data_IF_523229099855
#
_entry.id   IF_523229099855
#
_cell.length_a   1.000
_cell.length_b   1.000
_cell.length_c   1.000
_cell.angle_alpha   90.00
_cell.angle_beta   90.00
_cell.angle_gamma   90.00
#
_symmetry.space_group_name_H-M   'P 1'
#
loop_
_entity.id
_entity.type
_entity.pdbx_description
1 polymer ?
#
# COMPACT_ATOMS: atom_id res chain seq x y z
N UNK A 1 15.26 18.71 5.52
CA UNK A 1 16.78 18.61 5.44
C UNK A 1 17.10 18.40 4.04
N UNK A 2 17.70 18.84 3.48
CA UNK A 2 17.90 18.73 1.61
C UNK A 2 18.75 17.89 1.64
N UNK A 3 18.64 17.23 0.90
CA UNK A 3 19.43 16.14 0.31
C UNK A 3 20.59 16.84 -0.50
N UNK A 4 21.85 16.57 0.24
CA UNK A 4 23.11 16.91 -0.34
C UNK A 4 23.34 16.75 -1.55
N UNK A 5 22.67 17.32 -2.71
CA UNK A 5 23.61 17.44 -4.14
C UNK A 5 24.85 17.00 -4.42
N UNK A 6 25.36 16.13 -4.51
CA UNK A 6 26.53 15.36 -5.11
C UNK A 6 27.25 17.29 -5.99
N UNK A 7 28.11 17.72 -5.31
CA UNK A 7 28.72 19.21 -5.64
C UNK A 7 28.29 19.27 -7.32
N UNK A 8 27.33 19.83 -7.91
CA UNK A 8 26.95 20.82 -9.19
C UNK A 8 25.77 20.21 -10.01
N UNK A 9 25.42 18.92 -9.71
CA UNK A 9 24.36 18.64 -10.06
C UNK A 9 22.98 19.18 -9.77
N UNK A 10 22.11 19.47 -10.68
CA UNK A 10 20.75 19.77 -10.36
C UNK A 10 19.76 18.76 -9.77
N UNK A 11 18.92 18.90 -9.04
CA UNK A 11 17.38 17.81 -8.24
C UNK A 11 17.64 16.77 -9.35
N UNK A 12 17.34 17.29 -10.66
CA UNK A 12 16.49 16.06 -11.81
C UNK A 12 18.23 15.02 -12.35
N UNK A 13 18.62 15.61 -11.99
CA UNK A 13 19.94 14.71 -12.23
C UNK A 13 20.65 13.66 -11.30
N UNK A 14 20.57 14.32 -9.83
CA UNK A 14 20.62 13.42 -8.89
C UNK A 14 19.63 12.09 -8.57
N UNK A 15 18.13 12.69 -9.13
CA UNK A 15 17.33 11.55 -8.99
C UNK A 15 17.54 10.49 -10.31
N UNK A 16 18.11 11.41 -11.46
CA UNK A 16 17.80 10.02 -12.57
C UNK A 16 19.45 9.21 -11.77
N UNK A 17 20.62 9.84 -11.29
CA UNK A 17 21.62 9.24 -10.94
C UNK A 17 21.21 8.23 -9.72
N UNK A 18 20.36 8.20 -9.18
CA UNK A 18 20.20 7.20 -7.75
C UNK A 18 19.38 6.05 -8.31
N UNK A 19 18.25 5.88 -9.87
CA UNK A 19 17.83 5.29 -10.96
C UNK A 19 19.00 4.37 -11.53
N UNK A 20 20.07 5.03 -11.85
CA UNK A 20 21.17 4.05 -12.28
C UNK A 20 21.52 3.59 -10.94
N UNK A 21 21.90 3.57 -10.29
CA UNK A 21 22.87 3.34 -9.05
C UNK A 21 21.79 2.22 -8.45
N UNK A 22 20.62 2.08 -8.43
CA UNK A 22 19.54 1.61 -7.95
C UNK A 22 19.66 0.07 -8.78
N UNK A 23 19.84 0.10 -9.98
CA UNK A 23 19.48 -0.68 -11.11
C UNK A 23 20.31 -2.52 -10.89
N UNK A 24 21.28 -2.18 -10.13
CA UNK A 24 22.30 -3.32 -9.55
C UNK A 24 21.36 -3.96 -8.37
N UNK A 25 20.26 -3.82 -7.65
CA UNK A 25 19.27 -4.45 -6.86
C UNK A 25 18.24 -4.96 -7.12
N UNK A 26 18.02 -4.87 -8.85
CA UNK A 26 16.81 -5.37 -9.19
C UNK A 26 17.21 -6.86 -9.79
N UNK A 27 17.86 -7.71 -9.56
CA UNK A 27 18.13 -9.17 -9.93
C UNK A 27 17.39 -9.59 -9.04
N UNK A 28 16.15 -10.18 -8.93
CA UNK A 28 15.29 -11.26 -8.36
C UNK A 28 16.87 -12.43 -7.71
N UNK A 29 16.86 -13.11 -6.60
CA UNK A 29 17.40 -14.56 -6.42
C UNK A 29 15.95 -15.29 -6.57
N UNK A 30 15.71 -16.58 -7.57
CA UNK A 30 14.87 -17.61 -7.21
C UNK A 30 14.86 -17.95 -5.86
N UNK A 31 15.99 -18.51 -5.14
CA UNK A 31 15.92 -18.93 -4.34
C UNK A 31 15.23 -18.22 -3.11
N UNK A 32 16.22 -17.11 -2.92
CA UNK A 32 15.90 -16.36 -2.13
C UNK A 32 13.85 -15.93 -2.20
N UNK A 33 13.13 -15.75 -3.05
CA UNK A 33 11.78 -15.62 -3.25
C UNK A 33 10.96 -16.55 -3.29
N UNK A 34 11.57 -18.00 -3.09
CA UNK A 34 10.82 -19.58 -2.61
C UNK A 34 11.10 -19.72 -1.50
N UNK A 35 12.21 -18.98 -0.91
CA UNK A 35 12.36 -18.80 0.64
C UNK A 35 10.93 -17.80 1.55
N UNK A 36 11.32 -16.70 0.83
CA UNK A 36 10.14 -15.56 0.89
C UNK A 36 8.57 -16.04 1.20
N UNK A 37 8.27 -16.66 0.07
CA UNK A 37 7.05 -17.65 -0.03
C UNK A 37 6.77 -18.39 1.14
N UNK A 38 7.99 -19.63 1.18
CA UNK A 38 7.09 -20.23 1.97
C UNK A 38 7.48 -20.40 3.44
N UNK A 39 8.39 -19.30 4.16
CA UNK A 39 7.77 -18.26 5.55
C UNK A 39 7.06 -17.74 5.87
N UNK A 40 6.24 -17.18 4.30
CA UNK A 40 5.14 -16.39 4.32
C UNK A 40 3.84 -17.40 4.40
N UNK A 41 3.95 -18.31 3.77
CA UNK A 41 2.53 -18.88 3.70
C UNK A 41 2.77 -20.16 4.34
N UNK A 42 3.53 -20.67 4.75
CA UNK A 42 3.91 -21.85 5.82
C UNK A 42 2.79 -21.24 7.27
N UNK A 43 3.17 -20.47 7.87
CA UNK A 43 2.52 -19.87 9.26
C UNK A 43 1.51 -19.28 8.93
N UNK A 44 1.31 -18.35 7.96
CA UNK A 44 -0.17 -18.28 7.45
C UNK A 44 -1.14 -19.64 7.61
N UNK A 45 -0.97 -20.60 6.84
CA UNK A 45 -1.39 -21.59 7.03
C UNK A 45 -1.94 -22.17 8.20
N UNK A 46 -0.66 -22.90 8.47
CA UNK A 46 -0.86 -22.79 10.68
C UNK A 46 -1.66 -22.16 11.39
N UNK A 47 -1.76 -20.69 11.57
CA UNK A 47 -2.33 -19.77 12.27
C UNK A 47 -3.43 -20.11 11.52
N UNK A 48 -3.90 -20.37 10.67
CA UNK A 48 -5.63 -20.49 10.19
C UNK A 48 -6.25 -21.75 10.47
N UNK A 49 -5.32 -23.40 10.34
CA UNK A 49 -5.75 -24.08 11.10
C UNK A 49 -5.74 -23.75 12.83
N UNK A 50 -5.01 -23.64 13.46
CA UNK A 50 -4.89 -23.07 14.73
C UNK A 50 -5.56 -22.22 15.53
N UNK A 51 -5.92 -21.23 14.13
CA UNK A 51 -7.34 -20.28 14.70
C UNK A 51 -8.37 -21.04 14.78
N UNK A 52 -8.74 -22.39 13.99
CA UNK A 52 -10.04 -23.21 13.78
C UNK A 52 -9.94 -23.71 14.70
N UNK A 53 -8.76 -24.66 15.43
CA UNK A 53 -8.79 -25.38 16.41
C UNK A 53 -9.03 -24.74 17.78
N UNK A 54 -8.73 -23.03 17.80
CA UNK A 54 -8.78 -22.57 18.91
C UNK A 54 -10.49 -22.28 18.71
N UNK A 55 -11.14 -22.35 17.85
CA UNK A 55 -12.57 -22.32 17.91
C UNK A 55 -13.10 -23.05 19.28
N UNK A 56 -13.23 -24.51 19.17
CA UNK A 56 -13.53 -25.11 20.42
C UNK A 56 -12.86 -25.16 21.69
N UNK A 57 -12.05 -23.50 21.69
CA UNK A 57 -11.22 -23.67 23.54
C UNK A 57 -11.77 -22.07 23.67
N UNK A 58 -12.12 -21.54 22.56
CA UNK A 58 -12.10 -19.94 23.03
C UNK A 58 -12.16 -19.36 21.59
N UNK A 59 -13.65 -18.69 21.56
CA UNK A 59 -13.67 -17.73 20.01
C UNK A 59 -12.82 -16.79 20.02
N UNK A 60 -12.59 -16.08 21.25
CA UNK A 60 -12.06 -15.13 21.36
C UNK A 60 -10.35 -15.53 21.39
N UNK A 61 -9.83 -16.74 21.22
CA UNK A 61 -8.60 -16.83 21.19
C UNK A 61 -8.15 -17.44 19.57
N UNK A 62 -9.67 -17.39 19.11
CA UNK A 62 -9.32 -18.09 17.24
C UNK A 62 -9.29 -16.12 16.66
N UNK A 63 -10.40 -15.49 17.41
CA UNK A 63 -10.15 -13.92 17.01
C UNK A 63 -8.66 -13.65 17.36
N UNK A 64 -7.95 -13.72 18.20
CA UNK A 64 -6.72 -13.21 18.14
C UNK A 64 -5.86 -13.86 17.54
N UNK A 65 -5.81 -15.04 17.13
CA UNK A 65 -4.88 -15.63 16.07
C UNK A 65 -5.21 -15.28 14.97
N UNK A 66 -6.36 -14.95 14.07
CA UNK A 66 -6.92 -14.29 13.21
C UNK A 66 -6.53 -13.04 13.10
N UNK A 67 -6.43 -12.28 14.46
CA UNK A 67 -5.74 -10.79 14.14
C UNK A 67 -3.94 -10.88 13.56
N UNK A 68 -3.08 -11.95 14.84
CA UNK A 68 -2.42 -12.29 14.14
C UNK A 68 -2.19 -12.16 12.49
N UNK A 69 -2.72 -13.50 12.04
CA UNK A 69 -2.81 -13.93 10.92
C UNK A 69 -3.03 -12.85 10.00
N UNK A 70 -3.92 -11.87 10.41
CA UNK A 70 -3.93 -10.26 9.01
C UNK A 70 -2.26 -9.75 8.85
N UNK A 71 -1.44 -10.03 9.69
CA UNK A 71 0.14 -9.63 9.74
C UNK A 71 0.69 -10.31 8.45
N UNK A 72 0.64 -11.58 8.06
CA UNK A 72 1.04 -12.34 7.45
C UNK A 72 0.11 -12.32 6.16
N UNK A 73 -1.01 -11.97 6.28
CA UNK A 73 -2.09 -11.29 5.14
C UNK A 73 -1.56 -10.32 3.95
N UNK A 74 -1.05 -9.68 4.82
CA UNK A 74 -0.40 -7.99 4.84
C UNK A 74 1.05 -8.67 3.64
N UNK A 75 1.77 -9.59 4.46
CA UNK A 75 3.47 -10.58 4.21
C UNK A 75 2.95 -10.87 2.64
N UNK A 76 1.94 -11.77 2.52
CA UNK A 76 1.17 -12.01 1.43
C UNK A 76 1.02 -10.93 -0.09
N UNK A 77 0.60 -9.85 0.98
CA UNK A 77 0.50 -9.18 -0.57
C UNK A 77 1.35 -8.42 -0.92
N UNK A 78 2.25 -7.86 0.14
CA UNK A 78 4.08 -7.46 -0.53
C UNK A 78 4.32 -8.55 -1.62
N UNK A 79 4.08 -9.77 -1.35
CA UNK A 79 4.86 -10.48 -2.70
C UNK A 79 3.98 -10.74 -3.73
N UNK A 80 2.92 -10.67 -3.49
CA UNK A 80 2.10 -10.12 -4.69
C UNK A 80 2.18 -9.10 -5.46
N UNK A 81 2.17 -7.91 -4.42
CA UNK A 81 3.08 -6.44 -5.20
C UNK A 81 4.53 -6.82 -5.70
N UNK A 82 5.12 -7.35 -5.43
CA UNK A 82 6.45 -7.04 -6.01
C UNK A 82 6.42 -8.16 -7.54
N UNK A 83 5.27 -9.43 -7.37
CA UNK A 83 5.16 -10.28 -8.56
C UNK A 83 4.65 -8.75 -9.64
N UNK A 84 3.82 -7.61 -9.12
CA UNK A 84 3.10 -6.58 -9.75
C UNK A 84 4.08 -6.31 -10.73
N UNK A 85 5.40 -5.62 -9.82
CA UNK A 85 6.14 -4.97 -10.32
C UNK A 85 7.60 -5.51 -10.86
N UNK A 86 7.32 -6.81 -11.60
CA UNK A 86 8.20 -8.07 -12.10
C UNK A 86 9.72 -7.58 -11.52
N UNK A 87 9.60 -7.74 -10.11
CA UNK A 87 10.74 -7.58 -9.19
C UNK A 87 11.10 -9.18 -8.56
N UNK A 88 9.98 -10.02 -8.53
CA UNK A 88 10.42 -11.21 -7.76
C UNK A 88 10.34 -12.14 -8.36
N UNK A 89 10.32 -12.92 -9.53
CA UNK A 89 10.85 -14.06 -10.44
C UNK A 89 11.37 -12.80 -11.79
N UNK A 90 12.56 -14.17 -12.24
CA UNK A 90 12.80 -13.60 -13.63
C UNK A 90 11.77 -14.05 -14.49
N UNK A 91 11.41 -14.86 -14.13
CA UNK A 91 9.64 -15.70 -14.89
C UNK A 91 8.82 -14.91 -15.26
N UNK A 92 8.25 -14.02 -16.03
CA UNK A 92 7.26 -13.07 -16.02
C UNK A 92 6.00 -14.11 -15.94
N UNK A 93 5.94 -15.19 -16.70
CA UNK A 93 4.59 -15.86 -16.47
C UNK A 93 4.16 -16.34 -15.15
N UNK A 94 5.31 -17.17 -14.40
CA UNK A 94 5.64 -17.86 -12.84
C UNK A 94 5.10 -16.70 -12.17
N UNK A 95 5.46 -15.30 -12.16
CA UNK A 95 5.14 -14.42 -10.93
C UNK A 95 4.13 -13.96 -11.00
N UNK A 96 3.21 -13.63 -12.66
CA UNK A 96 2.14 -13.43 -12.76
C UNK A 96 1.03 -14.68 -12.18
N UNK A 97 1.38 -15.63 -12.78
CA UNK A 97 0.78 -16.74 -11.81
C UNK A 97 0.31 -16.74 -10.37
N UNK A 98 1.41 -16.63 -9.89
CA UNK A 98 1.75 -16.62 -8.21
C UNK A 98 0.97 -15.25 -7.65
N UNK A 99 1.32 -13.88 -8.61
CA UNK A 99 0.36 -13.32 -8.24
C UNK A 99 -1.36 -13.29 -8.16
N UNK A 100 -1.70 -13.90 -9.27
CA UNK A 100 -3.15 -14.23 -9.27
C UNK A 100 -3.35 -15.23 -8.07
N UNK A 101 -3.00 -16.10 -7.66
CA UNK A 101 -3.48 -17.20 -6.94
C UNK A 101 -2.99 -16.23 -5.64
N UNK A 102 -2.13 -15.56 -4.73
CA UNK A 102 -2.05 -14.68 -3.84
C UNK A 102 -3.20 -13.85 -3.88
N UNK A 103 -3.68 -13.25 -4.94
CA UNK A 103 -4.61 -12.59 -5.57
C UNK A 103 -6.11 -13.06 -5.12
N UNK A 104 -6.04 -14.08 -4.80
CA UNK A 104 -7.46 -14.98 -4.18
C UNK A 104 -7.41 -14.95 -2.71
N UNK A 105 -5.99 -14.90 -1.72
CA UNK A 105 -5.99 -14.61 -0.48
C UNK A 105 -5.96 -13.21 0.08
N UNK A 106 -5.72 -12.24 -0.70
CA UNK A 106 -5.70 -11.29 -0.54
C UNK A 106 -7.02 -10.27 -0.92
N UNK A 107 -8.09 -11.07 -1.51
CA UNK A 107 -9.41 -10.63 -2.27
C UNK A 107 -8.96 -9.75 -3.29
N UNK A 108 -7.97 -9.32 -3.93
CA UNK A 108 -7.32 -8.37 -5.03
C UNK A 108 -6.65 -8.90 -6.19
N UNK A 109 -7.97 -8.80 -7.11
CA UNK A 109 -7.59 -9.27 -8.50
C UNK A 109 -6.43 -9.08 -8.95
N UNK A 110 -5.51 -9.98 -8.70
CA UNK A 110 -3.95 -9.33 -9.65
C UNK A 110 -4.26 -8.56 -10.79
N UNK A 111 -4.63 -8.92 -12.16
CA UNK A 111 -4.20 -8.25 -13.22
C UNK A 111 -4.78 -6.09 -13.34
N UNK A 112 -6.01 -6.35 -12.82
CA UNK A 112 -6.56 -4.99 -12.37
C UNK A 112 -5.72 -4.09 -11.43
N UNK A 113 -5.64 -5.07 -10.39
CA UNK A 113 -4.62 -3.96 -9.11
C UNK A 113 -3.28 -3.60 -9.82
N UNK A 114 -2.71 -4.29 -10.69
CA UNK A 114 -1.40 -4.17 -11.25
C UNK A 114 -1.41 -2.91 -12.57
N UNK A 115 -2.43 -3.00 -12.69
CA UNK A 115 -2.60 -1.49 -13.74
C UNK A 115 -3.08 -0.64 -12.83
N UNK A 116 -3.88 -0.68 -12.06
CA UNK A 116 -3.72 0.49 -11.25
C UNK A 116 -2.74 0.80 -10.36
N UNK A 117 -2.06 0.07 -9.73
CA UNK A 117 -0.94 0.56 -9.19
C UNK A 117 0.51 0.89 -10.13
N UNK A 118 0.29 0.28 -11.25
CA UNK A 118 1.30 1.00 -12.01
C UNK A 118 0.41 2.48 -12.61
N UNK A 119 -0.40 3.20 -12.29
CA UNK A 119 -0.74 4.15 -12.70
C UNK A 119 -0.18 5.01 -11.75
N UNK A 120 -0.64 4.37 -10.27
CA UNK A 120 -0.43 5.53 -9.37
C UNK A 120 1.19 5.54 -9.34
N UNK A 121 2.19 4.63 -9.60
CA UNK A 121 3.69 4.65 -9.31
C UNK A 121 4.33 5.73 -10.25
N UNK A 122 3.17 5.88 -11.72
CA UNK A 122 3.52 6.97 -12.96
C UNK A 122 2.75 8.39 -13.12
N UNK A 123 1.96 8.57 -11.84
CA UNK A 123 1.64 9.81 -11.69
C UNK A 123 1.30 10.47 -10.09
N UNK A 124 2.10 9.20 -9.15
CA UNK A 124 2.01 10.05 -7.36
C UNK A 124 2.33 11.26 -7.42
N UNK A 125 1.96 11.86 -6.75
CA UNK A 125 2.64 13.36 -6.03
C UNK A 125 1.85 14.45 -7.48
N UNK A 126 1.25 13.64 -8.48
CA UNK A 126 1.04 14.84 -9.76
C UNK A 126 -0.76 15.32 -8.92
N UNK A 127 -0.67 16.77 -9.07
CA UNK A 127 -1.97 17.27 -8.96
C UNK A 127 -3.33 17.30 -10.03
N UNK A 128 -2.89 17.19 -11.10
CA UNK A 128 -3.73 16.92 -11.95
C UNK A 128 -4.75 15.72 -12.48
N UNK A 129 -3.57 14.65 -11.99
CA UNK A 129 -3.50 13.40 -12.29
C UNK A 129 -3.96 12.41 -10.84
N UNK A 130 -4.53 13.13 -9.84
CA UNK A 130 -4.74 12.29 -8.88
C UNK A 130 -6.00 10.91 -8.78
N UNK A 131 -6.27 10.45 -7.52
CA UNK A 131 -7.64 9.82 -7.36
C UNK A 131 -7.43 8.30 -8.55
N UNK A 132 -6.45 8.14 -8.89
CA UNK A 132 -6.51 6.90 -9.28
C UNK A 132 -5.08 5.63 -8.64
N UNK A 133 -5.59 4.65 -7.58
CA UNK A 133 -5.02 4.58 -6.37
C UNK A 133 -4.47 5.03 -5.44
N UNK A 134 -4.47 6.27 -5.50
CA UNK A 134 -4.60 7.17 -4.40
C UNK A 134 -5.23 7.64 -3.39
N UNK A 135 -4.73 7.88 -2.39
CA UNK A 135 -5.96 9.06 -1.59
C UNK A 135 -6.36 10.12 -1.82
N UNK A 136 -7.42 10.45 -2.12
CA UNK A 136 -8.03 11.41 -2.32
C UNK A 136 -7.63 12.91 -1.58
N UNK A 137 -6.55 13.71 -1.91
CA UNK A 137 -6.11 14.85 -1.34
C UNK A 137 -6.53 15.87 -2.16
N UNK A 138 -7.26 16.72 -1.70
CA UNK A 138 -8.02 18.13 -1.97
C UNK A 138 -6.54 19.11 -1.80
N UNK A 139 -6.85 20.33 -2.41
CA UNK A 139 -5.80 21.52 -2.05
C UNK A 139 -6.78 22.43 -0.79
N UNK A 140 -6.22 23.23 -0.34
CA UNK A 140 -7.39 23.87 0.69
C UNK A 140 -8.01 24.47 -0.34
N UNK A 141 -7.53 25.58 -1.53
CA UNK A 141 -8.53 25.68 -2.15
C UNK A 141 -9.69 25.19 -3.26
N UNK A 142 -9.19 23.95 -3.19
CA UNK A 142 -10.46 23.09 -3.70
C UNK A 142 -11.38 22.96 -2.99
N UNK A 143 -10.76 22.31 -1.41
CA UNK A 143 -11.54 21.94 -0.21
C UNK A 143 -12.61 23.52 -0.37
N UNK A 144 -11.94 24.52 0.00
CA UNK A 144 -12.45 25.57 0.25
C UNK A 144 -14.32 25.93 -0.80
N UNK A 145 -13.27 25.93 -2.39
CA UNK A 145 -14.44 26.20 -3.21
C UNK A 145 -15.67 25.36 -3.26
N UNK A 146 -16.10 24.63 -2.38
CA UNK A 146 -16.69 23.23 -2.43
C UNK A 146 -17.76 23.86 -1.37
N UNK A 147 -19.38 23.47 -2.16
CA UNK A 147 -20.43 24.02 -1.16
C UNK A 147 -20.35 23.03 0.07
N UNK A 148 -21.05 23.08 1.13
CA UNK A 148 -21.32 22.49 2.99
C UNK A 148 -21.38 20.91 2.65
N UNK A 149 -21.98 20.19 1.64
CA UNK A 149 -22.10 19.10 1.41
C UNK A 149 -21.01 18.27 0.87
N UNK A 150 -20.45 19.33 -0.26
CA UNK A 150 -19.32 18.62 -0.58
C UNK A 150 -17.96 18.65 0.49
N UNK A 151 -18.00 19.75 1.01
CA UNK A 151 -16.87 19.59 2.55
C UNK A 151 -17.20 18.77 3.58
N UNK A 152 -18.36 18.53 3.45
CA UNK A 152 -18.94 17.63 4.96
C UNK A 152 -18.61 15.92 4.35
N UNK A 153 -18.67 15.97 2.97
CA UNK A 153 -18.57 14.48 2.48
C UNK A 153 -17.44 14.09 2.48
N UNK A 154 -16.11 15.08 1.91
CA UNK A 154 -14.60 15.30 1.67
C UNK A 154 -14.26 14.98 3.52
N UNK A 155 -14.49 15.33 4.38
CA UNK A 155 -14.50 15.22 6.15
C UNK A 155 -14.87 14.00 6.38
N UNK A 156 -16.02 13.78 6.23
CA UNK A 156 -16.16 12.13 6.16
C UNK A 156 -15.61 11.23 5.18
N UNK A 157 -14.98 11.25 4.54
CA UNK A 157 -14.17 10.55 3.78
C UNK A 157 -12.77 10.62 4.28
N UNK A 158 -12.03 11.84 5.24
CA UNK A 158 -11.36 11.86 5.17
C UNK A 158 -11.01 11.12 7.17
N UNK A 159 -12.37 10.61 7.55
CA UNK A 159 -12.45 10.45 8.58
C UNK A 159 -11.93 9.19 9.09
N UNK A 160 -10.73 8.72 10.17
CA UNK A 160 -9.96 7.64 10.90
C UNK A 160 -10.63 6.38 10.38
N UNK A 161 -12.28 6.41 11.01
CA UNK A 161 -12.43 5.11 10.83
C UNK A 161 -13.39 4.81 9.61
N UNK A 162 -13.50 5.97 9.03
CA UNK A 162 -14.06 5.40 7.35
C UNK A 162 -12.77 5.51 6.23
N UNK A 163 -11.51 6.14 6.55
CA UNK A 163 -10.26 5.49 5.96
C UNK A 163 -9.53 4.24 6.11
N UNK A 164 -9.85 3.41 7.56
CA UNK A 164 -8.72 2.75 7.93
C UNK A 164 -9.66 1.44 8.22
N UNK A 165 -11.06 1.61 8.40
CA UNK A 165 -11.93 0.57 8.70
C UNK A 165 -12.90 0.29 7.80
N UNK A 166 -13.84 1.16 7.26
CA UNK A 166 -14.73 1.18 6.17
C UNK A 166 -14.56 1.22 4.78
N UNK A 167 -13.44 1.30 4.62
CA UNK A 167 -13.01 2.03 3.70
C UNK A 167 -12.28 0.64 2.58
N UNK A 168 -10.91 0.43 3.70
CA UNK A 168 -10.44 -1.24 2.96
C UNK A 168 -11.41 -2.20 3.11
N UNK A 169 -12.42 -2.47 3.73
CA UNK A 169 -13.25 -3.51 3.86
C UNK A 169 -13.94 -3.03 2.68
N UNK A 170 -14.60 -2.24 2.53
CA UNK A 170 -15.35 -1.56 1.49
C UNK A 170 -14.43 -2.29 0.22
N UNK A 171 -13.19 -1.33 -0.25
CA UNK A 171 -12.31 -1.74 -0.95
C UNK A 171 -12.28 -3.32 -1.45
N UNK A 172 -11.46 -4.17 -0.53
CA UNK A 172 -11.27 -5.36 -0.87
C UNK A 172 -12.08 -6.58 -0.75
N UNK A 173 -13.30 -6.47 0.01
CA UNK A 173 -14.63 -6.96 -0.30
C UNK A 173 -15.69 -7.02 -1.21
N UNK A 174 -15.49 -5.45 -1.31
CA UNK A 174 -16.94 -5.25 -3.01
C UNK A 174 -16.42 -4.47 -3.73
N UNK A 175 -15.22 -3.75 -3.62
CA UNK A 175 -14.62 -2.66 -4.63
C UNK A 175 -14.41 -3.86 -5.64
N UNK A 176 -13.22 -4.21 -4.76
CA UNK A 176 -12.30 -5.40 -6.12
C UNK A 176 -13.09 -6.56 -7.02
N UNK A 177 -14.27 -6.64 -6.35
CA UNK A 177 -14.64 -7.32 -7.42
C UNK A 177 -15.42 -7.46 -8.46
N UNK A 178 -15.45 -6.31 -8.87
CA UNK A 178 -15.09 -5.66 -10.40
C UNK A 178 -14.07 -4.61 -10.80
N UNK A 179 -13.60 -4.81 -12.05
CA UNK A 179 -12.42 -3.99 -12.27
C UNK A 179 -13.14 -2.23 -12.72
N UNK A 180 -13.61 -1.78 -11.81
CA UNK A 180 -13.86 -0.44 -11.59
C UNK A 180 -12.30 0.42 -12.27
N UNK A 181 -13.29 1.75 -13.42
CA UNK A 181 -11.77 2.11 -13.96
C UNK A 181 -11.39 1.47 -15.19
N UNK A 182 -11.12 0.19 -15.31
CA UNK A 182 -10.61 -0.65 -16.50
C UNK A 182 -12.01 -1.72 -16.84
N UNK A 183 -13.27 -0.97 -16.93
CA UNK A 183 -14.56 -1.44 -17.22
C UNK A 183 -14.38 -2.32 -18.86
N UNK A 184 -13.71 -1.23 -19.74
CA UNK A 184 -14.09 -1.40 -21.07
C UNK A 184 -13.29 -2.78 -21.84
N UNK A 185 -12.24 -3.26 -20.68
CA UNK A 185 -11.54 -3.81 -21.77
C UNK A 185 -11.88 -5.23 -20.97
N UNK A 186 -12.10 -6.96 -21.33
CA UNK A 186 -12.35 -8.13 -21.38
C UNK A 186 -11.38 -8.62 -20.52
N UNK A 187 -10.17 -8.40 -20.30
CA UNK A 187 -9.08 -9.09 -19.81
C UNK A 187 -9.59 -8.97 -18.20
N UNK A 188 -9.62 -7.08 -17.87
CA UNK A 188 -9.83 -7.19 -16.89
C UNK A 188 -11.01 -7.60 -15.75
N UNK A 189 -11.94 -7.79 -16.73
CA UNK A 189 -12.93 -8.58 -16.61
C UNK A 189 -12.37 -10.20 -16.09
N UNK A 190 -11.97 -10.95 -17.27
CA UNK A 190 -11.82 -12.00 -16.91
C UNK A 190 -10.69 -12.36 -15.25
N UNK A 191 -9.64 -11.54 -15.01
CA UNK A 191 -9.46 -10.92 -13.66
C UNK A 191 -9.70 -11.48 -12.58
N UNK A 192 -11.48 -10.35 -12.79
CA UNK A 192 -11.92 -10.12 -11.42
C UNK A 192 -12.64 -11.15 -11.31
N UNK A 193 -13.34 -11.64 -12.28
CA UNK A 193 -14.38 -12.75 -12.14
C UNK A 193 -13.29 -14.40 -11.71
N UNK A 194 -12.19 -14.48 -12.67
CA UNK A 194 -11.78 -15.77 -12.08
C UNK A 194 -11.00 -15.70 -10.96
N UNK A 195 -10.76 -14.23 -9.87
CA UNK A 195 -10.27 -14.22 -8.64
C UNK A 195 -11.78 -14.40 -8.02
N UNK A 196 -12.68 -13.87 -8.01
CA UNK A 196 -14.43 -13.97 -7.10
C UNK A 196 -14.75 -15.66 -7.44
N UNK A 197 -14.94 -16.05 -8.18
CA UNK A 197 -14.81 -17.77 -8.41
C UNK A 197 -14.01 -18.19 -7.74
N UNK A 198 -12.66 -18.06 -7.82
CA UNK A 198 -12.20 -18.80 -6.73
C UNK A 198 -12.28 -18.50 -4.89
N UNK A 199 -12.35 -17.13 -4.59
CA UNK A 199 -13.05 -16.46 -3.64
C UNK A 199 -14.28 -17.26 -3.24
N UNK A 200 -15.00 -17.28 -4.40
CA UNK A 200 -16.31 -17.94 -3.71
C UNK A 200 -15.93 -19.60 -3.73
N UNK A 201 -15.43 -20.28 -4.18
CA UNK A 201 -14.58 -21.68 -4.04
C UNK A 201 -14.09 -21.49 -2.26
N UNK A 202 -13.56 -21.21 -1.79
CA UNK A 202 -12.58 -20.77 -0.45
C UNK A 202 -14.16 -20.84 0.24
N UNK A 203 -15.02 -19.63 0.23
CA UNK A 203 -15.93 -19.30 1.11
C UNK A 203 -16.61 -20.47 1.50
N UNK A 204 -17.07 -21.33 0.34
CA UNK A 204 -18.19 -22.42 -0.03
C UNK A 204 -17.47 -23.45 0.80
N UNK A 205 -15.76 -24.01 0.97
CA UNK A 205 -15.90 -24.80 1.65
C UNK A 205 -15.87 -24.79 2.71
N UNK A 206 -14.91 -23.37 3.04
CA UNK A 206 -15.19 -22.64 4.65
C UNK A 206 -16.58 -23.13 5.45
N UNK A 207 -17.68 -22.71 4.73
CA UNK A 207 -19.27 -22.69 5.06
C UNK A 207 -19.52 -24.39 5.38
N UNK A 208 -19.06 -25.63 3.93
CA UNK A 208 -19.51 -26.81 4.70
C UNK A 208 -18.58 -27.80 4.91
N UNK A 209 -16.93 -27.05 5.60
CA UNK A 209 -16.66 -27.65 5.94
C UNK A 209 -16.57 -27.40 7.69
N UNK A 210 -17.33 -26.01 7.98
CA UNK A 210 -17.13 -25.28 9.68
C UNK A 210 -18.26 -24.57 9.90
N UNK A 211 -19.37 -24.51 8.49
CA UNK A 211 -20.38 -23.49 8.99
C UNK A 211 -19.90 -22.23 9.19
N UNK A 212 -20.66 -20.98 9.29
CA UNK A 212 -20.56 -20.31 9.77
C UNK A 212 -19.30 -19.03 10.56
N UNK A 213 -19.23 -20.12 11.25
CA UNK A 213 -18.30 -19.38 12.73
C UNK A 213 -16.76 -19.20 12.09
N UNK A 214 -16.29 -20.57 11.37
CA UNK A 214 -14.72 -20.02 10.84
C UNK A 214 -14.51 -18.84 10.08
N UNK A 215 -15.74 -18.41 8.85
CA UNK A 215 -15.97 -17.51 8.09
C UNK A 215 -16.06 -16.30 9.02
N UNK A 216 -16.77 -15.86 10.12
CA UNK A 216 -17.20 -14.62 10.84
C UNK A 216 -15.66 -14.41 12.15
N UNK A 217 -15.04 -15.84 12.44
CA UNK A 217 -13.82 -15.53 13.39
C UNK A 217 -12.79 -15.76 13.29
N UNK A 218 -12.23 -16.07 11.65
CA UNK A 218 -11.02 -16.51 11.03
C UNK A 218 -11.01 -15.52 9.51
N UNK A 219 -12.08 -15.60 8.79
CA UNK A 219 -11.49 -15.07 7.12
C UNK A 219 -11.57 -13.46 7.57
N UNK A 220 -13.23 -13.33 7.66
CA UNK A 220 -13.29 -11.86 8.12
C UNK A 220 -12.40 -10.71 8.61
N UNK A 221 -12.00 -11.33 10.29
CA UNK A 221 -10.66 -10.82 10.76
C UNK A 221 -9.56 -10.56 9.58
N UNK A 222 -9.47 -11.82 9.52
CA UNK A 222 -8.10 -11.92 9.05
C UNK A 222 -7.76 -10.69 7.70
N UNK A 223 -8.88 -10.99 6.85
CA UNK A 223 -8.85 -10.42 6.10
C UNK A 223 -9.16 -8.46 5.88
N UNK A 224 -9.82 -7.92 7.07
CA UNK A 224 -9.91 -6.99 7.46
C UNK A 224 -8.84 -6.37 8.18
N UNK A 225 -8.59 -6.99 9.13
CA UNK A 225 -7.08 -6.13 9.80
C UNK A 225 -5.66 -6.28 8.54
N UNK A 226 -5.88 -7.14 7.57
CA UNK A 226 -4.97 -7.27 6.55
C UNK A 226 -5.16 -6.08 5.48
N UNK A 227 -6.43 -5.59 5.20
CA UNK A 227 -6.61 -4.86 4.34
C UNK A 227 -6.67 -3.50 5.47
N UNK A 228 -6.74 -3.39 6.93
CA UNK A 228 -6.38 -2.07 7.43
C UNK A 228 -4.96 -1.53 7.61
N UNK A 229 -4.50 -3.00 7.47
CA UNK A 229 -2.69 -2.45 7.84
C UNK A 229 -2.18 -2.30 6.71
N UNK A 230 -2.40 -2.58 5.55
CA UNK A 230 -2.28 -2.57 3.99
C UNK A 230 -2.61 -1.25 3.54
N UNK A 231 -3.61 -0.34 4.24
CA UNK A 231 -4.18 0.63 3.90
C UNK A 231 -3.61 1.70 4.58
N UNK A 232 -2.98 1.43 5.95
CA UNK A 232 -2.41 2.11 6.50
C UNK A 232 -1.30 2.41 6.35
N UNK A 233 -0.32 1.32 6.22
CA UNK A 233 1.05 1.63 5.43
C UNK A 233 0.99 2.26 4.29
N UNK A 234 -0.12 1.94 3.46
CA UNK A 234 0.06 2.89 2.20
C UNK A 234 0.17 4.45 2.43
N UNK A 235 -1.10 4.63 3.73
CA UNK A 235 -1.70 6.10 3.89
C UNK A 235 -0.26 6.81 3.97
N UNK A 236 0.26 6.52 5.43
CA UNK A 236 2.01 6.92 5.93
C UNK A 236 2.74 6.96 4.88
N UNK A 237 2.78 6.13 3.77
CA UNK A 237 3.89 6.08 2.68
C UNK A 237 3.62 7.43 2.32
N UNK A 238 2.57 7.64 1.96
CA UNK A 238 2.34 9.31 0.73
C UNK A 238 1.56 10.54 1.53
N UNK A 239 1.15 10.28 2.51
CA UNK A 239 0.39 11.03 3.37
C UNK A 239 1.05 11.94 4.81
N UNK A 240 2.40 12.27 4.48
CA UNK A 240 2.84 12.83 5.59
C UNK A 240 3.05 14.56 5.53
N UNK A 241 3.99 15.19 6.32
CA UNK A 241 3.74 16.79 6.31
C UNK A 241 4.21 17.24 5.20
N UNK A 242 5.69 16.88 4.85
CA UNK A 242 6.92 16.82 4.05
C UNK A 242 6.11 16.79 2.69
N UNK A 243 5.76 15.53 2.44
CA UNK A 243 5.66 15.20 1.04
C UNK A 243 5.67 16.04 0.08
N UNK A 244 5.21 15.65 -1.01
CA UNK A 244 5.87 16.58 -2.27
C UNK A 244 4.13 16.22 -3.25
N UNK A 245 4.05 17.35 -3.41
CA UNK A 245 2.84 17.42 -4.46
C UNK A 245 2.81 18.54 -5.32
N UNK A 246 3.36 18.52 -6.63
CA UNK A 246 2.91 19.09 -8.05
C UNK A 246 1.70 19.21 -9.39
N UNK A 247 1.64 20.54 -9.70
CA UNK A 247 1.23 20.65 -11.00
C UNK A 247 1.85 19.65 -12.03
N UNK A 248 0.64 19.67 -12.99
CA UNK A 248 1.75 18.70 -14.29
C UNK A 248 2.61 19.54 -14.80
N UNK A 249 2.31 21.16 -14.99
CA UNK A 249 3.76 21.50 -15.08
C UNK A 249 5.11 21.37 -14.70
N UNK A 250 5.26 21.03 -13.63
CA UNK A 250 6.23 21.54 -12.71
C UNK A 250 6.43 19.66 -12.09
N UNK A 251 6.02 18.41 -12.24
CA UNK A 251 6.01 17.50 -12.03
C UNK A 251 7.18 16.71 -12.78
N UNK A 252 7.74 16.07 -11.53
CA UNK A 252 8.57 15.19 -12.15
C UNK A 252 9.19 13.91 -11.56
N UNK A 253 8.43 12.81 -11.83
CA UNK A 253 8.50 11.25 -11.52
C UNK A 253 9.32 11.02 -10.59
N UNK A 254 10.55 11.26 -10.57
CA UNK A 254 11.47 11.37 -9.89
C UNK A 254 12.12 12.15 -8.10
N UNK A 255 11.06 13.11 -8.55
CA UNK A 255 11.22 13.60 -7.19
C UNK A 255 10.14 13.75 -6.50
N UNK A 256 8.96 13.18 -7.46
CA UNK A 256 8.18 12.65 -6.42
C UNK A 256 8.28 11.31 -5.74
N UNK A 257 9.10 10.42 -6.38
CA UNK A 257 9.49 9.21 -5.73
C UNK A 257 10.06 9.53 -4.60
N UNK A 258 10.94 10.46 -4.20
CA UNK A 258 12.09 10.70 -3.72
C UNK A 258 11.14 11.50 -2.52
N UNK A 259 10.75 12.34 -2.49
CA UNK A 259 9.77 13.27 -1.90
C UNK A 259 8.47 13.00 -1.56
N UNK A 260 7.94 12.57 -2.36
CA UNK A 260 6.27 12.22 -1.76
C UNK A 260 6.36 11.24 -1.29
N UNK A 261 7.30 9.96 -0.96
CA UNK A 261 7.58 8.70 -0.32
C UNK A 261 8.08 9.17 0.32
N UNK A 262 7.36 7.90 1.78
CA UNK A 262 8.53 8.31 3.11
C UNK A 262 9.44 7.07 3.55
N UNK A 263 10.15 7.18 4.26
CA UNK A 263 11.40 5.64 4.59
C UNK A 263 10.38 5.89 6.43
N UNK A 264 9.20 4.64 6.35
CA UNK A 264 8.62 4.60 7.62
C UNK A 264 9.50 3.18 8.24
N UNK A 265 9.88 3.93 9.56
CA UNK A 265 10.88 3.56 10.16
C UNK A 265 10.16 2.61 11.00
N UNK A 266 10.41 0.71 10.94
CA UNK A 266 9.31 -0.11 11.65
C UNK A 266 10.52 -0.65 12.51
N UNK A 267 10.55 -1.65 13.97
CA UNK A 267 10.74 -2.60 14.46
C UNK A 267 11.18 -3.51 13.79
N UNK A 268 12.37 -4.42 13.81
CA UNK A 268 12.75 -5.12 12.63
C UNK A 268 11.31 -6.32 12.70
N UNK A 269 10.81 -6.80 13.72
CA UNK A 269 9.60 -7.96 13.69
C UNK A 269 8.66 -7.17 12.54
N UNK A 270 7.92 -6.28 12.36
CA UNK A 270 7.68 -5.56 12.20
C UNK A 270 7.63 -4.68 10.71
N UNK A 271 9.09 -4.67 10.52
CA UNK A 271 9.52 -4.06 9.39
C UNK A 271 9.70 -5.63 8.33
N UNK A 272 9.72 -7.00 9.25
CA UNK A 272 9.54 -8.18 8.18
C UNK A 272 8.46 -8.76 8.27
N UNK A 273 7.71 -8.03 8.62
CA UNK A 273 5.99 -9.00 8.71
C UNK A 273 5.51 -7.88 7.30
N UNK A 274 5.67 -6.76 7.04
CA UNK A 274 5.62 -5.76 6.42
C UNK A 274 5.96 -5.79 5.03
N UNK A 275 6.94 -6.81 4.83
CA UNK A 275 8.03 -7.18 3.57
C UNK A 275 9.28 -5.83 3.18
N UNK A 276 9.94 -5.23 4.50
CA UNK A 276 10.47 -3.71 4.02
C UNK A 276 9.38 -2.84 3.47
N UNK A 277 8.03 -2.65 3.03
CA UNK A 277 7.61 -1.72 2.39
C UNK A 277 7.61 -0.67 2.73
N UNK A 278 8.20 -0.18 4.44
CA UNK A 278 8.13 0.79 4.65
C UNK A 278 9.56 2.16 3.75
N UNK A 279 10.12 0.60 2.82
CA UNK A 279 11.51 1.60 2.80
C UNK A 279 10.68 2.29 1.49
N UNK A 280 9.34 3.01 1.03
CA UNK A 280 9.03 3.51 -0.31
C UNK A 280 9.46 4.17 -0.71
N UNK A 281 10.08 5.39 -0.48
CA UNK A 281 10.81 6.04 -1.00
C UNK A 281 11.78 5.62 -2.85
N UNK A 282 12.46 4.61 -1.97
CA UNK A 282 13.69 3.94 -3.16
C UNK A 282 12.58 2.45 -3.58
N UNK A 283 11.24 2.37 -3.03
CA UNK A 283 10.67 1.64 -3.63
C UNK A 283 9.94 2.34 -5.18
N UNK A 284 9.60 3.33 -4.46
CA UNK A 284 8.88 4.30 -5.61
C UNK A 284 9.96 4.81 -6.61
N UNK A 285 11.23 4.98 -6.43
CA UNK A 285 12.42 5.44 -7.20
C UNK A 285 12.57 4.59 -8.03
N UNK A 286 13.06 3.18 -7.46
CA UNK A 286 13.16 2.60 -8.29
C UNK A 286 12.35 0.53 -7.95
N UNK A 287 10.83 0.70 -8.68
CA UNK A 287 10.46 -0.19 -8.30
C UNK A 287 10.33 -1.44 -8.79
N UNK A 288 11.24 -2.07 -9.67
CA UNK A 288 12.22 -3.24 -9.65
C UNK A 288 12.86 -4.01 -8.68
N UNK A 289 13.14 -3.42 -7.52
CA UNK A 289 13.72 -3.40 -6.30
C UNK A 289 13.24 -5.01 -5.43
N UNK A 290 13.67 -6.12 -5.38
CA UNK A 290 12.70 -6.93 -4.61
C UNK A 290 12.89 -6.33 -2.89
N UNK A 291 11.34 -7.06 -2.52
CA UNK A 291 11.19 -6.21 -1.38
C UNK A 291 12.05 -6.81 -0.49
N UNK A 292 12.84 -7.77 -0.01
CA UNK A 292 13.38 -8.46 0.57
C UNK A 292 15.20 -8.05 0.07
N UNK A 293 15.41 -7.15 -0.71
CA UNK A 293 16.82 -6.13 -1.05
C UNK A 293 16.49 -5.04 -0.98
N UNK A 294 15.52 -4.23 -0.14
CA UNK A 294 15.58 -3.02 -0.11
C UNK A 294 16.50 -2.02 1.03
N UNK A 295 16.53 -3.15 2.33
CA UNK A 295 17.32 -2.88 3.32
C UNK A 295 19.10 -3.35 3.02
N UNK A 296 19.27 -3.86 1.93
CA UNK A 296 20.67 -4.00 1.09
C UNK A 296 20.55 -2.32 0.74
N UNK A 297 19.91 -1.72 0.01
CA UNK A 297 20.17 -0.70 -0.60
C UNK A 297 20.14 0.63 1.21
N UNK A 298 19.30 0.50 1.66
CA UNK A 298 19.69 1.30 3.21
C UNK A 298 20.94 0.98 3.72
N UNK A 299 21.64 -0.05 3.82
CA UNK A 299 22.82 -0.29 4.18
C UNK A 299 23.77 0.09 3.18
N UNK A 300 24.21 0.25 1.68
CA UNK A 300 24.93 0.46 1.17
C UNK A 300 24.57 2.11 0.83
N UNK A 301 23.53 2.93 0.93
CA UNK A 301 23.24 4.04 0.84
C UNK A 301 22.66 5.01 2.05
N UNK A 302 23.52 5.42 2.53
CA UNK A 302 23.03 6.61 3.68
C UNK A 302 22.23 7.64 3.97
N UNK A 303 22.90 8.14 2.68
CA UNK A 303 21.69 9.40 1.94
C UNK A 303 20.22 9.08 1.81
N UNK A 304 19.85 7.66 1.54
CA UNK A 304 18.83 7.28 1.39
C UNK A 304 17.96 7.02 2.75
N UNK A 305 18.56 6.18 3.35
CA UNK A 305 18.48 5.83 4.30
C UNK A 305 18.10 6.96 5.80
N UNK A 306 18.45 8.00 5.84
CA UNK A 306 18.23 9.14 6.32
C UNK A 306 16.99 9.85 5.89
N UNK A 307 16.27 9.77 4.91
CA UNK A 307 15.69 10.30 3.69
C UNK A 307 14.57 10.00 4.25
N UNK A 308 13.48 11.17 4.36
CA UNK A 308 12.05 10.94 4.43
C UNK A 308 11.33 10.03 5.67
N UNK A 309 12.23 9.93 6.52
CA UNK A 309 12.40 9.03 7.69
C UNK A 309 10.83 9.63 8.75
N UNK A 310 9.87 8.79 8.88
CA UNK A 310 8.91 8.58 9.15
C UNK A 310 8.66 7.63 10.46
N UNK A 311 9.11 7.81 12.16
CA UNK A 311 8.37 7.03 13.19
C UNK A 311 7.27 6.74 13.67
N UNK A 312 7.20 5.48 14.12
CA UNK A 312 5.65 5.26 14.46
C UNK A 312 5.01 6.22 14.87
N UNK A 313 5.43 6.99 16.03
CA UNK A 313 4.60 8.19 16.86
C UNK A 313 4.52 9.29 15.65
N UNK A 314 5.21 9.70 14.69
CA UNK A 314 4.71 10.72 13.62
C UNK A 314 3.50 10.15 12.52
N UNK A 315 3.94 8.70 12.57
CA UNK A 315 2.53 8.61 11.64
C UNK A 315 1.46 8.57 12.10
N UNK A 316 0.88 8.51 13.44
CA UNK A 316 -0.02 8.72 14.38
C UNK A 316 -0.72 9.80 14.06
N UNK A 317 -0.10 11.16 14.00
CA UNK A 317 0.01 12.70 13.55
C UNK A 317 -0.43 12.68 12.06
N UNK A 318 -0.03 12.16 11.15
CA UNK A 318 -0.40 12.14 9.37
C UNK A 318 -1.81 11.87 9.54
N UNK A 319 -2.53 11.31 10.24
CA UNK A 319 -4.04 10.89 10.25
C UNK A 319 -5.06 12.16 10.13
N UNK A 320 -3.84 13.40 10.88
CA UNK A 320 -4.70 14.86 10.89
C UNK A 320 -4.22 15.56 9.44
N UNK A 321 -3.85 15.33 8.59
CA UNK A 321 -2.95 15.57 7.62
C UNK A 321 -4.12 15.59 6.34
N UNK A 322 -5.27 16.31 5.88
CA UNK A 322 -6.27 15.98 5.07
C UNK A 322 -5.99 17.04 3.55
N UNK A 323 -5.74 17.69 3.60
CA UNK A 323 -5.35 19.03 2.63
C UNK A 323 -3.84 19.31 2.31
N UNK A 324 -3.86 19.49 0.83
CA UNK A 324 -2.28 19.73 0.53
C UNK A 324 -2.58 21.68 0.30
N UNK A 325 -1.81 21.92 0.97
CA UNK A 325 -1.23 23.44 1.28
C UNK A 325 -0.35 24.22 0.02
N UNK A 326 -1.11 24.42 -1.22
CA UNK A 326 0.17 25.00 -2.47
C UNK A 326 0.72 26.01 -1.88
N UNK A 327 0.40 27.02 -1.07
CA UNK A 327 1.59 28.19 -0.65
C UNK A 327 2.58 27.62 0.44
N UNK A 328 2.20 27.01 1.36
CA UNK A 328 3.27 26.31 2.07
C UNK A 328 3.82 25.20 1.88
N UNK A 329 3.34 24.29 0.97
CA UNK A 329 3.83 23.03 0.06
C UNK A 329 4.01 22.16 1.54
N UNK A 330 3.11 21.93 1.70
CA UNK A 330 3.03 20.65 2.64
C UNK A 330 1.31 20.34 3.09
N UNK A 331 1.17 19.26 4.10
CA UNK A 331 0.03 18.52 4.16
C UNK A 331 -0.48 19.42 5.30
N UNK A 332 -1.24 19.68 5.36
CA UNK A 332 -2.04 20.45 6.47
C UNK A 332 -3.47 20.22 7.42
N UNK A 333 -3.62 20.46 8.04
CA UNK A 333 -4.80 19.83 8.96
C UNK A 333 -6.02 20.64 8.49
N UNK A 334 -7.77 20.15 8.54
CA UNK A 334 -8.70 21.34 8.58
C UNK A 334 -8.45 22.31 9.66
N UNK A 335 -8.10 22.10 10.73
CA UNK A 335 -7.79 22.88 11.89
C UNK A 335 -7.15 24.49 11.32
N UNK A 336 -5.69 23.63 10.58
CA UNK A 336 -5.04 24.71 10.32
C UNK A 336 -5.63 25.82 8.85
N UNK A 337 -5.84 24.75 8.14
CA UNK A 337 -6.15 25.93 6.88
C UNK A 337 -7.75 26.44 7.55
N UNK A 338 -8.23 26.19 8.54
CA UNK A 338 -9.34 26.85 9.07
C UNK A 338 -8.72 28.57 9.53
N UNK A 339 -7.25 27.99 10.48
CA UNK A 339 -6.97 29.38 11.21
C UNK A 339 -5.86 29.87 10.27
N UNK A 340 -5.47 29.60 9.28
CA UNK A 340 -4.63 30.27 8.40
C UNK A 340 -5.71 31.11 7.18
N UNK A 341 -6.74 30.13 6.85
CA UNK A 341 -7.55 30.77 5.51
C UNK A 341 -9.37 31.34 5.60
N UNK A 342 -9.31 31.60 7.26
CA UNK A 342 -10.58 31.55 7.65
C UNK A 342 -11.56 30.26 7.31
N UNK A 343 -12.37 30.90 7.96
CA UNK A 343 -13.89 29.48 7.98
C UNK A 343 -14.67 29.70 6.49
N UNK A 344 -14.01 27.94 5.74
CA UNK A 344 -14.85 27.93 4.26
C UNK A 344 -16.11 27.21 4.67
#
# INVERSE_FOLDING_TARGET
>A
MTIETDVGLSRQESARAWVLKLARYREPSTWRSVFELVVTLVPFVLLWGLAWVAMDVSPWLSLAIAVLNGGFLVRIFIIQHDCGHASYFHNRRAQDWVGRVLGVLTLTPYDVWKRTHSVHHSHHGNLDHRGIGDVLTLTVEEYRARGVWGRLWYRLYRHPVVLFVLGPSYLFILQNRVPLGLMRSWWYWTSAMGTNAFIAIVVGLILWLGGLMPLLLIYIPTSVIGATIGVWLFYVQHQFEETHWEKAEDWQIHDAALEGSSHYVLPAPLQWITGNIGVHHVHHLYSRIPFYRLTEVLRDHRTLAEAQRLSIRQSLACVTLNLWDEKARRLVSFREARRVYGAA
#
